data_IF_653290812623
#
_entry.id   IF_653290812623
#
_cell.length_a   1.000
_cell.length_b   1.000
_cell.length_c   1.000
_cell.angle_alpha   90.00
_cell.angle_beta   90.00
_cell.angle_gamma   90.00
#
_symmetry.space_group_name_H-M   'P 1'
#
loop_
_entity.id
_entity.type
_entity.pdbx_description
1 polymer ?
#
# COMPACT_ATOMS: atom_id res chain seq x y z
N UNK A 1 34.27 -18.66 6.36
CA UNK A 1 33.66 -17.79 7.22
C UNK A 1 32.90 -16.99 6.74
N UNK A 2 32.19 -17.05 5.49
CA UNK A 2 31.34 -16.63 4.28
C UNK A 2 30.05 -16.13 4.62
N UNK A 3 30.66 -14.51 4.93
CA UNK A 3 28.52 -13.73 4.98
C UNK A 3 27.67 -14.14 4.09
N UNK A 4 27.23 -14.80 3.57
CA UNK A 4 26.07 -14.33 2.51
C UNK A 4 25.46 -12.81 2.74
N UNK A 5 25.82 -12.09 2.04
CA UNK A 5 25.57 -10.79 1.29
C UNK A 5 23.74 -10.68 1.18
N UNK A 6 23.11 -10.25 1.55
CA UNK A 6 21.05 -10.14 1.29
C UNK A 6 21.49 -10.08 -0.04
N UNK A 7 20.72 -11.30 -0.82
CA UNK A 7 20.29 -10.49 -2.40
C UNK A 7 19.67 -9.32 -2.36
N UNK A 8 20.21 -8.73 -3.16
CA UNK A 8 19.21 -7.27 -3.71
C UNK A 8 17.68 -7.49 -4.56
N UNK A 9 17.11 -7.36 -4.54
CA UNK A 9 15.68 -7.71 -4.68
C UNK A 9 15.84 -6.81 -5.87
N UNK A 10 16.01 -6.86 -7.25
CA UNK A 10 16.22 -6.38 -8.51
C UNK A 10 14.65 -5.89 -8.43
N UNK A 11 14.23 -4.77 -8.96
CA UNK A 11 13.06 -4.14 -9.25
C UNK A 11 12.72 -4.43 -10.62
N UNK A 12 12.35 -5.24 -11.07
CA UNK A 12 12.05 -5.85 -12.67
C UNK A 12 11.10 -4.39 -13.07
N UNK A 13 11.37 -3.15 -13.67
CA UNK A 13 10.85 -2.62 -14.13
C UNK A 13 10.30 -2.94 -15.76
N UNK A 14 9.53 -3.78 -15.34
CA UNK A 14 8.89 -4.09 -16.74
C UNK A 14 7.40 -2.86 -17.11
N UNK A 15 7.53 -2.68 -18.52
CA UNK A 15 6.58 -1.54 -18.93
C UNK A 15 5.62 -2.41 -19.41
N UNK A 16 4.70 -2.42 -18.38
CA UNK A 16 3.43 -3.42 -18.42
C UNK A 16 2.35 -1.83 -18.51
N UNK A 17 1.60 -1.76 -19.15
CA UNK A 17 0.03 -0.59 -19.44
C UNK A 17 -0.47 -0.58 -18.01
N UNK A 18 -0.37 0.73 -17.65
CA UNK A 18 -0.40 1.49 -16.69
C UNK A 18 -2.11 0.51 -15.95
N UNK A 19 -1.86 0.44 -14.84
CA UNK A 19 -3.44 -0.26 -14.44
C UNK A 19 -4.52 0.65 -13.95
N UNK A 20 -3.83 2.14 -14.04
CA UNK A 20 -4.88 3.09 -13.79
C UNK A 20 -4.95 3.97 -14.81
N UNK A 21 -4.66 3.84 -16.13
CA UNK A 21 -4.74 4.32 -17.94
C UNK A 21 -6.35 4.69 -17.93
N UNK A 22 -7.40 3.24 -17.66
CA UNK A 22 -8.77 3.76 -17.86
C UNK A 22 -9.67 3.89 -16.66
N UNK A 23 -8.90 4.98 -15.99
CA UNK A 23 -9.13 5.38 -14.40
C UNK A 23 -9.35 6.61 -14.55
N UNK A 24 -8.37 7.45 -15.04
CA UNK A 24 -7.92 8.73 -15.22
C UNK A 24 -8.78 9.53 -16.00
N UNK A 25 -9.40 9.06 -16.52
CA UNK A 25 -10.19 9.82 -18.00
C UNK A 25 -11.18 10.34 -17.02
N UNK A 26 -11.74 9.84 -16.25
CA UNK A 26 -13.00 10.09 -15.55
C UNK A 26 -12.97 11.46 -14.42
N UNK A 27 -11.60 11.10 -13.87
CA UNK A 27 -11.37 12.30 -12.73
C UNK A 27 -11.19 13.99 -13.64
N UNK A 28 -12.07 14.75 -13.82
CA UNK A 28 -12.24 16.17 -14.59
C UNK A 28 -12.19 16.64 -13.31
N UNK A 29 -11.17 18.17 -13.16
CA UNK A 29 -11.77 19.43 -12.55
C UNK A 29 -11.12 19.22 -11.02
N UNK A 30 -11.09 18.71 -9.83
CA UNK A 30 -10.64 18.86 -8.99
C UNK A 30 -9.80 17.95 -8.33
N UNK A 31 -9.42 16.95 -8.88
CA UNK A 31 -7.88 16.14 -8.50
C UNK A 31 -8.10 15.61 -7.75
N UNK A 32 -7.19 14.34 -7.60
CA UNK A 32 -7.75 13.21 -6.82
C UNK A 32 -6.05 12.32 -6.47
N UNK A 33 -6.20 11.80 -5.09
CA UNK A 33 -5.41 10.95 -4.96
C UNK A 33 -6.07 9.23 -4.99
N UNK A 34 -5.13 8.88 -5.84
CA UNK A 34 -5.16 7.56 -6.17
C UNK A 34 -4.03 6.81 -5.55
N UNK A 35 -4.42 5.36 -5.14
CA UNK A 35 -3.56 4.26 -5.09
C UNK A 35 -4.38 2.71 -5.51
N UNK A 36 -3.58 2.13 -6.24
CA UNK A 36 -4.24 0.79 -7.09
C UNK A 36 -3.04 -0.23 -6.75
N UNK A 37 -3.53 -1.25 -5.82
CA UNK A 37 -3.21 -2.51 -5.38
C UNK A 37 -3.42 -3.36 -6.88
N UNK A 38 -3.03 -4.01 -7.31
CA UNK A 38 -3.51 -5.63 -7.97
C UNK A 38 -3.11 -6.72 -7.96
N UNK A 39 -3.27 -7.74 -7.17
CA UNK A 39 -2.96 -9.19 -6.55
C UNK A 39 -2.99 -10.26 -7.54
N UNK A 40 -2.09 -10.59 -7.93
CA UNK A 40 -2.11 -12.18 -8.53
C UNK A 40 -1.63 -13.00 -7.68
N UNK A 41 -2.87 -13.61 -7.68
CA UNK A 41 -2.47 -15.04 -6.37
C UNK A 41 -1.69 -16.06 -6.80
N UNK A 42 -1.90 -16.07 -8.38
CA UNK A 42 -0.86 -17.65 -9.15
C UNK A 42 0.36 -17.32 -8.72
N UNK A 43 1.21 -16.05 -9.35
CA UNK A 43 2.59 -15.24 -9.68
C UNK A 43 2.85 -14.81 -8.05
N UNK A 44 1.89 -15.08 -7.24
CA UNK A 44 2.57 -14.13 -5.40
C UNK A 44 2.78 -12.80 -5.47
N UNK A 45 2.47 -12.03 -7.05
CA UNK A 45 2.54 -11.01 -6.56
C UNK A 45 1.50 -9.82 -6.43
N UNK A 46 2.34 -8.36 -6.24
CA UNK A 46 1.73 -7.27 -5.71
C UNK A 46 2.02 -6.56 -6.77
N UNK A 47 1.26 -5.81 -7.71
CA UNK A 47 1.24 -4.74 -8.34
C UNK A 47 1.20 -2.99 -7.80
N UNK A 48 1.25 -2.05 -7.95
CA UNK A 48 0.92 -1.57 -7.05
C UNK A 48 1.75 0.25 -7.75
N UNK A 49 0.68 0.57 -7.66
CA UNK A 49 0.94 2.27 -7.65
C UNK A 49 0.24 3.15 -7.10
N UNK A 50 0.55 4.09 -6.74
CA UNK A 50 0.14 4.83 -5.81
C UNK A 50 0.38 6.90 -6.51
N UNK A 51 -0.39 7.63 -6.39
CA UNK A 51 -0.01 9.03 -6.79
C UNK A 51 -0.80 9.68 -5.18
N UNK A 52 -0.34 10.98 -4.74
CA UNK A 52 -1.17 11.77 -3.35
C UNK A 52 -0.62 11.12 -2.31
N UNK A 53 -1.57 11.35 -1.30
CA UNK A 53 -1.27 11.14 0.02
C UNK A 53 -1.56 9.63 0.18
N UNK A 54 -2.13 8.80 -0.19
CA UNK A 54 -2.38 7.80 0.39
C UNK A 54 -1.27 6.55 0.23
N UNK A 55 -1.44 6.10 1.60
CA UNK A 55 -0.12 5.40 2.06
C UNK A 55 -0.39 4.17 1.92
N UNK A 56 0.65 2.75 1.70
CA UNK A 56 0.47 1.80 1.82
C UNK A 56 1.29 0.66 2.32
N UNK A 57 1.12 0.06 2.54
CA UNK A 57 2.32 -0.85 3.32
C UNK A 57 2.08 -2.66 3.54
N UNK A 58 2.68 -3.28 3.39
CA UNK A 58 3.15 -5.14 2.97
C UNK A 58 3.39 -4.75 4.57
N UNK A 59 3.32 -6.03 5.74
CA UNK A 59 3.42 -6.52 6.67
C UNK A 59 3.86 -7.76 6.59
N UNK A 60 5.24 -8.51 7.16
CA UNK A 60 5.16 -9.59 7.39
C UNK A 60 4.87 -10.08 8.72
N UNK A 61 4.73 -11.49 8.80
CA UNK A 61 4.37 -11.89 10.67
C UNK A 61 5.21 -11.75 11.70
N UNK A 62 6.09 -11.21 11.62
CA UNK A 62 6.72 -10.27 12.79
C UNK A 62 6.70 -8.75 12.78
N UNK A 63 5.73 -8.61 12.22
CA UNK A 63 5.23 -7.17 12.02
C UNK A 63 6.48 -6.37 11.27
N UNK A 64 7.28 -7.11 11.00
CA UNK A 64 8.24 -5.96 9.82
C UNK A 64 7.40 -5.23 8.64
N UNK A 65 7.42 -4.27 8.59
CA UNK A 65 6.81 -3.27 8.01
C UNK A 65 7.33 -2.75 6.26
N UNK A 66 6.91 -2.68 5.14
CA UNK A 66 7.39 -2.69 4.01
C UNK A 66 6.36 -1.54 3.43
N UNK A 67 7.26 -0.13 3.37
CA UNK A 67 6.16 0.93 2.28
C UNK A 67 6.68 0.55 1.11
N UNK A 68 4.53 0.97 0.80
CA UNK A 68 4.77 1.39 -0.52
C UNK A 68 4.74 2.19 -1.59
N UNK A 69 5.55 2.99 -2.49
CA UNK A 69 5.93 4.17 -3.27
C UNK A 69 4.82 4.96 -3.48
N UNK A 70 4.49 6.06 -3.06
CA UNK A 70 3.53 6.89 -3.67
C UNK A 70 4.63 8.03 -4.36
N UNK A 71 3.80 8.44 -5.65
CA UNK A 71 4.21 9.66 -6.14
C UNK A 71 3.59 10.98 -6.00
N UNK A 72 4.24 12.45 -5.95
CA UNK A 72 3.96 13.50 -5.41
C UNK A 72 2.68 13.73 -6.63
N UNK A 73 1.56 14.10 -6.47
CA UNK A 73 0.78 14.52 -7.93
C UNK A 73 -0.59 14.67 -7.22
N UNK A 74 -1.46 15.22 -8.22
CA UNK A 74 -3.09 15.01 -8.41
C UNK A 74 -3.27 14.45 -9.59
N UNK A 75 -4.48 13.73 -9.57
CA UNK A 75 -4.66 12.74 -10.57
C UNK A 75 -5.73 14.11 -10.94
N UNK A 76 -5.60 14.46 -13.18
CA UNK A 76 -6.68 15.14 -12.91
C UNK A 76 -6.07 16.92 -13.07
N UNK A 77 -4.97 16.96 -12.32
CA UNK A 77 -4.25 18.21 -12.43
C UNK A 77 -2.65 18.50 -12.91
N UNK A 78 -2.35 17.41 -12.64
CA UNK A 78 -0.61 17.70 -12.82
C UNK A 78 -0.11 15.89 -12.27
N UNK A 79 0.27 15.21 -13.27
CA UNK A 79 0.55 13.82 -13.43
C UNK A 79 1.86 14.36 -14.14
N UNK A 80 2.46 14.32 -13.47
CA UNK A 80 4.12 13.95 -14.53
C UNK A 80 4.81 12.75 -14.37
N UNK A 81 4.68 11.54 -13.88
CA UNK A 81 4.88 10.49 -14.07
C UNK A 81 3.99 9.50 -13.20
N UNK A 82 3.91 8.25 -13.62
CA UNK A 82 2.96 7.26 -12.56
C UNK A 82 4.31 5.43 -13.55
N UNK A 83 4.39 5.43 -12.17
CA UNK A 83 5.38 4.33 -12.48
C UNK A 83 4.53 3.00 -11.02
N UNK A 84 4.57 1.72 -11.74
CA UNK A 84 4.16 0.73 -11.44
C UNK A 84 5.23 0.44 -10.53
N UNK A 85 5.05 -0.37 -9.44
CA UNK A 85 6.04 -1.17 -8.60
C UNK A 85 6.12 -3.04 -8.32
N UNK A 86 6.52 -3.75 -8.87
CA UNK A 86 6.15 -5.07 -8.33
C UNK A 86 6.96 -5.68 -7.05
N UNK A 87 6.06 -6.24 -6.13
CA UNK A 87 6.29 -6.91 -4.86
C UNK A 87 6.44 -8.20 -5.23
N UNK A 88 6.77 -9.37 -5.03
CA UNK A 88 6.37 -10.68 -4.41
C UNK A 88 5.94 -10.61 -3.09
N UNK A 89 4.82 -11.57 -3.40
CA UNK A 89 4.21 -11.81 -1.80
C UNK A 89 4.53 -13.56 -1.27
N UNK A 90 4.67 -13.00 -0.04
CA UNK A 90 4.18 -14.36 0.65
C UNK A 90 3.23 -14.99 1.47
N UNK A 91 2.56 -15.98 2.15
CA UNK A 91 1.93 -16.10 2.27
C UNK A 91 1.56 -15.22 4.00
N UNK A 92 0.37 -15.04 4.39
CA UNK A 92 0.03 -14.39 5.89
C UNK A 92 0.58 -12.91 5.39
N UNK A 93 1.38 -12.18 4.80
CA UNK A 93 1.55 -11.29 4.73
C UNK A 93 0.17 -10.50 4.74
N UNK A 94 0.12 -9.08 5.46
CA UNK A 94 -1.16 -8.20 5.08
C UNK A 94 -0.70 -7.38 4.60
N UNK A 95 -1.32 -6.40 3.28
CA UNK A 95 -1.71 -5.08 2.78
C UNK A 95 -2.47 -4.52 3.95
N UNK A 96 -2.16 -3.57 4.04
CA UNK A 96 -2.54 -2.31 4.86
C UNK A 96 -2.67 -0.66 3.52
N UNK A 97 -3.54 -0.11 3.36
CA UNK A 97 -3.77 1.10 2.98
C UNK A 97 -4.23 2.07 3.27
N UNK A 98 -4.76 3.55 3.52
CA UNK A 98 -4.92 4.18 4.12
C UNK A 98 -5.03 6.28 3.34
N UNK A 99 -5.73 6.61 3.35
CA UNK A 99 -6.02 7.96 3.29
C UNK A 99 -5.11 8.88 4.21
N UNK A 100 -4.24 9.82 4.10
CA UNK A 100 -3.82 11.05 4.74
C UNK A 100 -5.05 11.64 6.30
N UNK A 101 -6.53 10.97 6.27
CA UNK A 101 -7.92 11.21 7.34
C UNK A 101 -6.75 10.25 8.90
N UNK A 102 -5.71 8.71 8.56
CA UNK A 102 -5.13 8.59 9.27
C UNK A 102 -3.47 8.87 9.36
N UNK A 103 -3.27 8.51 11.18
CA UNK A 103 -1.70 9.50 10.97
C UNK A 103 -0.88 8.58 10.90
N UNK A 104 -0.18 8.31 10.10
CA UNK A 104 1.29 7.57 9.57
C UNK A 104 2.00 6.66 10.67
N UNK A 105 1.65 7.36 11.53
CA UNK A 105 2.84 6.64 12.76
C UNK A 105 1.99 5.38 13.61
N UNK A 106 1.83 4.85 12.80
CA UNK A 106 1.10 3.36 13.80
C UNK A 106 1.89 2.09 13.43
N UNK A 107 2.28 1.25 14.54
CA UNK A 107 2.94 0.16 14.27
C UNK A 107 2.45 -0.89 14.97
N UNK A 108 1.97 -1.80 14.02
CA UNK A 108 1.10 -3.06 14.48
C UNK A 108 2.31 -3.57 15.63
N UNK A 109 3.40 -3.54 15.44
CA UNK A 109 4.49 -4.32 16.90
C UNK A 109 3.82 -3.57 17.98
N UNK A 110 3.11 -2.66 18.74
CA UNK A 110 2.23 -1.76 20.04
C UNK A 110 1.37 -2.54 20.26
N UNK A 111 0.89 -3.47 19.16
CA UNK A 111 -0.63 -4.58 19.41
C UNK A 111 -0.03 -5.93 19.10
N UNK A 112 0.59 -6.85 20.54
CA UNK A 112 0.39 -8.01 20.49
C UNK A 112 -0.50 -8.65 20.21
N UNK A 113 -0.16 -9.39 19.00
CA UNK A 113 -0.78 -10.53 18.18
C UNK A 113 -1.96 -9.90 17.24
N UNK A 114 -1.84 -8.57 17.54
CA UNK A 114 -3.26 -7.92 16.35
C UNK A 114 -2.80 -8.26 14.84
N UNK A 115 -1.65 -8.26 14.53
CA UNK A 115 -1.34 -8.41 12.88
C UNK A 115 -1.70 -10.18 12.93
N UNK A 116 -1.89 -10.65 13.40
CA UNK A 116 -2.46 -11.86 12.78
C UNK A 116 -3.99 -12.39 13.07
N UNK A 117 -4.82 -11.34 13.85
CA UNK A 117 -6.46 -11.47 13.74
C UNK A 117 -7.04 -10.95 12.34
N UNK A 118 -8.29 -11.09 11.99
CA UNK A 118 -9.14 -10.44 11.30
C UNK A 118 -9.05 -9.30 10.77
N UNK A 119 -8.52 -9.20 9.24
CA UNK A 119 -8.32 -8.14 9.00
C UNK A 119 -9.39 -6.71 9.28
N UNK A 120 -10.69 -6.83 9.53
CA UNK A 120 -11.84 -6.16 9.55
C UNK A 120 -10.75 -5.56 11.17
N UNK A 121 -10.93 -6.81 12.18
CA UNK A 121 -10.30 -5.72 13.52
C UNK A 121 -9.33 -5.19 13.26
N UNK A 122 -8.53 -5.84 12.87
CA UNK A 122 -6.99 -4.56 12.42
C UNK A 122 -7.60 -3.52 11.93
N UNK A 123 -8.26 -3.15 10.71
CA UNK A 123 -8.20 -1.98 10.45
C UNK A 123 -9.24 -1.51 11.25
N UNK A 124 -10.47 -1.70 11.77
CA UNK A 124 -11.44 -0.90 13.21
C UNK A 124 -9.83 -0.44 14.40
N UNK A 125 -8.91 -1.56 14.68
CA UNK A 125 -8.31 -0.77 16.16
C UNK A 125 -7.23 0.70 15.37
N UNK A 126 -6.95 0.50 14.12
CA UNK A 126 -5.72 1.19 13.38
C UNK A 126 -6.78 2.51 13.12
N UNK A 127 -8.31 2.68 12.91
CA UNK A 127 -9.19 3.57 12.61
C UNK A 127 -9.47 4.00 13.59
N UNK A 128 -9.69 3.59 14.72
CA UNK A 128 -9.96 4.01 15.90
C UNK A 128 -9.39 5.04 16.98
N UNK A 129 -7.90 4.24 16.99
CA UNK A 129 -6.63 5.09 17.56
C UNK A 129 -5.69 6.09 16.83
N UNK A 130 -5.98 5.78 15.50
CA UNK A 130 -4.81 6.73 14.50
C UNK A 130 -5.75 7.99 14.01
N UNK A 131 -7.37 7.59 13.86
CA UNK A 131 -7.61 8.68 13.02
C UNK A 131 -7.70 10.23 13.28
N UNK A 132 -7.13 10.81 12.32
CA UNK A 132 -7.27 12.65 12.89
C UNK A 132 -8.22 13.16 13.15
N UNK A 133 -9.79 13.11 13.13
CA UNK A 133 -11.22 13.35 13.33
C UNK A 133 -11.09 14.98 12.47
N UNK A 134 -10.63 15.23 11.54
CA UNK A 134 -10.70 16.50 10.90
C UNK A 134 -10.80 16.37 9.12
N UNK A 135 -10.34 15.03 9.06
CA UNK A 135 -10.76 14.39 7.42
C UNK A 135 -11.00 13.33 7.39
N UNK A 136 -11.61 13.06 6.08
CA UNK A 136 -11.97 11.62 5.95
C UNK A 136 -10.84 10.47 5.80
N UNK A 137 -11.50 9.39 6.71
CA UNK A 137 -10.43 8.27 6.86
C UNK A 137 -10.78 6.91 6.21
N UNK A 138 -10.30 6.47 5.10
CA UNK A 138 -10.55 5.00 5.03
C UNK A 138 -9.18 4.44 5.42
N UNK A 139 -9.95 3.20 5.98
CA UNK A 139 -8.28 2.21 5.93
C UNK A 139 -8.95 0.59 5.33
N UNK A 140 -7.93 0.49 4.60
CA UNK A 140 -8.11 -1.20 3.66
C UNK A 140 -7.17 -1.95 4.41
N UNK A 141 -7.85 -3.09 4.79
CA UNK A 141 -6.42 -4.18 5.32
C UNK A 141 -6.75 -5.54 4.45
N UNK A 142 -5.91 -6.59 3.65
CA UNK A 142 -6.25 -7.64 3.01
C UNK A 142 -5.09 -8.48 3.39
N UNK A 143 -4.67 -9.99 3.66
CA UNK A 143 -4.41 -11.08 3.47
C UNK A 143 -4.06 -11.42 2.80
N UNK A 144 -2.82 -11.73 2.36
CA UNK A 144 -2.46 -12.72 1.57
C UNK A 144 -2.46 -14.21 1.78
N UNK A 145 -3.55 -15.11 0.65
CA UNK A 145 -3.46 -16.59 1.51
C UNK A 145 -2.91 -17.42 0.94
#
# INVERSE_FOLDING_TARGET
MLFAQPREQRFLQKKCSPIWKPHISRFTQRGAALAIARVDLERRVLVYAGIGNISGNIISGDAQSRTLPSHNGIIGVQIRKTQEFEFALTDNQLLLMHSDGLQGRWNLADYPGLSRRNVALIAAVLYRDFKRGRDDTTVLAMRVA
#
